data_IF_905533235478
#
_entry.id   IF_905533235478
#
_cell.length_a   1.000
_cell.length_b   1.000
_cell.length_c   1.000
_cell.angle_alpha   90.00
_cell.angle_beta   90.00
_cell.angle_gamma   90.00
#
_symmetry.space_group_name_H-M   'P 1'
#
loop_
_entity.id
_entity.type
_entity.pdbx_description
1 polymer ?
#
# COMPACT_ATOMS: atom_id res chain seq x y z
N UNK A 1 2.07 -4.53 8.47
CA UNK A 1 1.39 -6.10 8.13
C UNK A 1 2.83 -6.91 7.47
N UNK A 2 2.09 -8.35 7.93
CA UNK A 2 3.33 -9.79 7.16
C UNK A 2 2.70 -10.20 6.46
N UNK A 3 3.11 -10.62 5.02
CA UNK A 3 2.77 -11.28 4.08
C UNK A 3 3.82 -12.44 3.41
N UNK A 4 3.46 -13.55 3.00
CA UNK A 4 4.18 -14.47 2.04
C UNK A 4 4.36 -13.66 0.71
N UNK A 5 5.23 -14.25 -0.27
CA UNK A 5 6.30 -13.94 -1.56
C UNK A 5 4.53 -14.61 -2.33
N UNK A 6 4.34 -13.79 -3.64
CA UNK A 6 3.18 -13.89 -4.43
C UNK A 6 1.68 -13.05 -4.07
N UNK A 7 2.10 -12.93 -2.27
CA UNK A 7 0.58 -12.06 -1.79
C UNK A 7 0.34 -10.71 -2.44
N UNK A 8 -1.11 -10.97 -2.68
CA UNK A 8 -1.93 -9.66 -3.31
C UNK A 8 -2.12 -9.33 -2.14
N UNK A 9 -2.17 -7.80 -2.03
CA UNK A 9 -2.92 -6.61 -0.82
C UNK A 9 -3.33 -6.15 -1.77
N UNK A 10 -4.45 -6.38 -0.75
CA UNK A 10 -5.63 -5.12 -1.35
C UNK A 10 -5.68 -4.09 -0.09
N UNK A 11 -5.84 -2.84 -0.68
CA UNK A 11 -6.45 -1.56 0.06
C UNK A 11 -7.23 -0.96 -0.40
N UNK A 12 -8.35 -0.65 0.27
CA UNK A 12 -10.37 -0.50 0.46
C UNK A 12 -9.70 0.71 1.00
N UNK A 13 -9.95 2.31 0.34
CA UNK A 13 -10.16 3.15 1.09
C UNK A 13 -11.97 3.90 1.75
N UNK A 14 -12.36 3.55 3.19
CA UNK A 14 -13.59 3.28 3.77
C UNK A 14 -13.68 4.61 3.84
N UNK A 15 -12.49 5.81 3.99
CA UNK A 15 -12.42 6.78 4.61
C UNK A 15 -12.83 8.03 3.91
N UNK A 16 -13.88 9.45 3.93
CA UNK A 16 -14.14 10.55 3.14
C UNK A 16 -13.08 10.74 2.50
N UNK A 17 -11.77 10.92 2.82
CA UNK A 17 -10.73 11.75 2.06
C UNK A 17 -10.25 10.65 1.13
N UNK A 18 -9.63 11.24 0.07
CA UNK A 18 -8.74 10.38 -0.82
C UNK A 18 -7.42 10.15 -0.13
N UNK A 19 -7.06 8.69 -0.33
CA UNK A 19 -6.00 8.29 -0.23
C UNK A 19 -5.54 7.62 -1.40
N UNK A 20 -3.87 7.47 -1.25
CA UNK A 20 -2.81 6.59 -1.70
C UNK A 20 -2.09 5.87 -0.87
N UNK A 21 -1.81 4.20 -1.30
CA UNK A 21 -0.63 3.84 -0.61
C UNK A 21 0.29 3.85 -1.32
N UNK A 22 1.85 4.98 -1.00
CA UNK A 22 2.83 4.92 -2.13
C UNK A 22 3.88 4.12 -1.45
N UNK A 23 4.81 3.54 -2.21
CA UNK A 23 6.12 3.11 -1.37
C UNK A 23 7.23 4.33 -1.82
N UNK A 24 7.75 4.22 -0.43
CA UNK A 24 8.96 5.62 -0.09
C UNK A 24 9.83 5.44 -1.40
N UNK A 25 10.49 3.64 -1.41
CA UNK A 25 11.38 3.30 -2.80
C UNK A 25 10.72 3.16 -4.57
N UNK A 26 9.55 3.74 -4.45
CA UNK A 26 8.56 3.32 -5.68
C UNK A 26 8.26 2.40 -6.19
N UNK A 27 8.53 1.26 -5.46
CA UNK A 27 8.41 -0.15 -5.73
C UNK A 27 6.91 -0.39 -6.37
N UNK A 28 5.62 0.77 -5.24
CA UNK A 28 4.45 0.34 -5.68
C UNK A 28 3.61 1.56 -5.47
N UNK A 29 2.24 2.37 -6.05
CA UNK A 29 1.62 3.06 -5.75
C UNK A 29 0.17 2.33 -6.51
N UNK A 30 -0.94 2.46 -4.98
CA UNK A 30 -2.38 2.07 -5.49
C UNK A 30 -2.88 3.19 -6.18
N UNK A 31 -2.06 3.85 -6.79
CA UNK A 31 -2.83 5.52 -6.75
C UNK A 31 -4.16 6.17 -6.56
N UNK A 32 -4.84 7.35 -6.61
CA UNK A 32 -5.53 7.82 -5.98
C UNK A 32 -6.86 6.64 -6.03
N UNK A 33 -7.41 6.59 -4.60
CA UNK A 33 -8.39 5.75 -3.90
C UNK A 33 -9.64 6.46 -3.20
N UNK A 34 -10.92 6.88 -4.34
CA UNK A 34 -11.57 7.96 -3.36
C UNK A 34 -12.40 6.94 -1.99
N UNK A 35 -13.50 7.41 -1.51
CA UNK A 35 -14.55 6.28 -1.02
C UNK A 35 -14.88 5.14 -1.61
N UNK A 36 -14.41 4.34 -0.59
CA UNK A 36 -14.94 2.73 -1.73
C UNK A 36 -14.73 2.19 -2.85
N UNK A 37 -13.53 2.80 -2.70
CA UNK A 37 -12.23 2.50 -3.84
C UNK A 37 -11.83 1.58 -3.49
N UNK A 38 -11.11 0.76 -3.80
CA UNK A 38 -9.71 -0.25 -3.70
C UNK A 38 -8.55 -0.32 -4.56
N UNK A 39 -7.70 -0.56 -4.53
CA UNK A 39 -6.38 -1.15 -5.44
C UNK A 39 -5.52 -1.94 -4.56
N UNK A 40 -4.92 -2.45 -5.58
CA UNK A 40 -4.52 -3.80 -5.51
C UNK A 40 -2.76 -4.03 -5.90
N UNK A 41 -2.02 -4.42 -5.25
CA UNK A 41 -0.60 -4.71 -5.44
C UNK A 41 0.10 -6.54 -4.77
N UNK A 42 0.53 -6.84 -6.25
CA UNK A 42 1.20 -8.11 -5.83
C UNK A 42 2.90 -8.09 -5.09
N UNK A 43 3.17 -8.52 -4.48
CA UNK A 43 4.32 -8.76 -3.39
C UNK A 43 5.49 -9.96 -4.20
N UNK A 44 5.98 -9.54 -4.95
CA UNK A 44 6.53 -11.27 -5.86
C UNK A 44 8.30 -11.12 -5.42
N UNK A 45 8.37 -10.43 -4.42
CA UNK A 45 10.08 -9.96 -3.53
C UNK A 45 9.77 -10.30 -2.33
N UNK A 46 10.93 -11.01 -1.87
CA UNK A 46 10.73 -10.47 -0.26
C UNK A 46 11.56 -9.44 0.27
N UNK A 47 10.83 -9.03 0.99
CA UNK A 47 11.31 -7.27 1.78
C UNK A 47 10.60 -6.77 2.89
N UNK A 48 11.47 -5.18 3.03
CA UNK A 48 10.50 -4.70 4.05
C UNK A 48 10.23 -3.46 2.86
N UNK A 49 8.42 -3.15 2.99
CA UNK A 49 8.01 -2.41 1.86
C UNK A 49 7.55 -1.07 2.43
N UNK A 50 7.99 0.27 2.96
CA UNK A 50 7.59 1.70 3.49
C UNK A 50 6.32 2.30 2.56
N UNK A 51 5.38 2.64 3.18
CA UNK A 51 4.95 3.18 2.10
C UNK A 51 3.75 4.38 3.38
N UNK A 52 3.68 5.65 2.45
CA UNK A 52 2.67 6.56 2.72
C UNK A 52 1.42 7.14 1.78
N UNK A 53 0.45 7.81 2.17
CA UNK A 53 -0.34 8.71 1.61
C UNK A 53 0.53 9.62 0.74
N UNK A 54 0.29 10.07 -0.68
CA UNK A 54 0.53 11.20 -0.84
C UNK A 54 -0.50 12.85 -0.25
N UNK A 55 -1.09 12.51 -0.04
CA UNK A 55 -2.22 13.77 0.26
C UNK A 55 -2.10 13.79 1.94
N UNK A 56 -1.51 12.68 2.82
CA UNK A 56 -1.77 13.01 3.95
C UNK A 56 0.10 12.69 4.93
N UNK A 57 0.58 13.88 4.99
CA UNK A 57 1.61 13.12 5.80
C UNK A 57 2.64 12.61 6.83
N UNK A 58 1.27 12.42 7.63
CA UNK A 58 1.39 11.57 8.75
C UNK A 58 0.90 9.84 8.51
N UNK A 59 0.40 9.58 7.33
CA UNK A 59 -0.26 8.43 6.90
C UNK A 59 0.93 7.56 6.51
N UNK A 60 1.22 6.85 7.45
CA UNK A 60 2.66 5.85 7.00
C UNK A 60 2.52 4.50 7.66
N UNK A 61 3.00 3.75 6.60
CA UNK A 61 3.18 1.97 6.91
C UNK A 61 3.84 1.23 6.24
N UNK A 62 3.90 -0.17 6.36
CA UNK A 62 4.42 -1.13 6.14
C UNK A 62 4.43 -2.53 5.58
N UNK A 63 4.44 -3.18 4.49
CA UNK A 63 4.71 -4.44 4.41
C UNK A 63 5.72 -5.32 3.82
N UNK A 64 5.76 -6.22 5.37
CA UNK A 64 6.90 -7.26 5.21
C UNK A 64 6.75 -8.43 4.64
N UNK A 65 7.37 -8.65 3.75
CA UNK A 65 7.08 -9.69 2.96
C UNK A 65 8.64 -10.83 3.33
N UNK A 66 7.99 -12.20 3.47
CA UNK A 66 8.74 -13.21 4.12
C UNK A 66 8.91 -14.34 2.28
N UNK A 67 9.71 -15.05 2.78
CA UNK A 67 10.11 -16.11 1.53
C UNK A 67 9.15 -16.48 0.88
#
# INVERSE_FOLDING_TARGET
>A
MSVTRGTVVVWTNDDSAPHTATAKDGNFDTGRLNKGESGQVTFDRPGTFEYVCNFHSSMSGRVVVGP
#
